data_IF_144422860842
#
_entry.id   IF_144422860842
#
_cell.length_a   1.000
_cell.length_b   1.000
_cell.length_c   1.000
_cell.angle_alpha   90.00
_cell.angle_beta   90.00
_cell.angle_gamma   90.00
#
_symmetry.space_group_name_H-M   'P 1'
#
loop_
_entity.id
_entity.type
_entity.pdbx_description
1 polymer ?
#
# COMPACT_ATOMS: atom_id res chain seq x y z
N UNK A 1 20.57 -6.51 35.99
CA UNK A 1 19.12 -6.78 35.83
C UNK A 1 18.90 -5.02 36.31
N UNK A 2 18.91 -4.10 35.72
CA UNK A 2 18.23 -2.38 35.79
C UNK A 2 17.12 -2.58 34.68
N UNK A 3 16.84 -2.98 34.00
CA UNK A 3 16.07 -2.69 32.70
C UNK A 3 14.48 -3.22 33.39
N UNK A 4 14.16 -3.89 34.10
CA UNK A 4 12.98 -4.57 34.27
C UNK A 4 11.93 -3.07 34.86
N UNK A 5 12.60 -2.37 36.01
CA UNK A 5 11.72 -1.53 36.39
C UNK A 5 11.16 -0.23 35.54
N UNK A 6 12.18 0.38 34.50
CA UNK A 6 12.29 1.17 33.57
C UNK A 6 10.76 0.59 32.52
N UNK A 7 11.07 -0.82 32.07
CA UNK A 7 9.72 -1.60 31.49
C UNK A 7 8.54 -1.51 31.97
N UNK A 8 8.52 -1.58 33.12
CA UNK A 8 7.10 -1.70 33.80
C UNK A 8 6.64 0.17 34.00
N UNK A 9 7.12 0.70 34.45
CA UNK A 9 6.70 2.07 34.24
C UNK A 9 6.41 2.86 32.93
N UNK A 10 7.17 2.56 32.30
CA UNK A 10 7.37 2.57 30.35
C UNK A 10 5.26 1.71 30.26
N UNK A 11 5.69 0.93 30.34
CA UNK A 11 4.47 0.07 30.54
C UNK A 11 3.42 0.63 31.03
N UNK A 12 3.09 1.18 32.30
CA UNK A 12 1.91 1.80 33.35
C UNK A 12 1.62 3.11 31.78
N UNK A 13 2.45 3.95 31.70
CA UNK A 13 2.38 5.29 30.92
C UNK A 13 1.97 4.72 29.71
N UNK A 14 2.64 4.18 28.93
CA UNK A 14 1.60 3.25 28.13
C UNK A 14 -0.20 2.91 28.18
N UNK A 15 -0.20 2.61 29.29
CA UNK A 15 -1.80 1.94 29.39
C UNK A 15 -2.57 3.22 29.86
N UNK A 16 -1.88 3.88 31.00
CA UNK A 16 -2.82 5.21 30.73
C UNK A 16 -3.23 5.97 29.75
N UNK A 17 -1.83 5.80 28.84
CA UNK A 17 -2.16 7.08 27.20
C UNK A 17 -3.02 6.20 26.47
N UNK A 18 -3.25 5.28 26.50
CA UNK A 18 -4.37 3.98 25.76
C UNK A 18 -5.53 4.29 26.43
N UNK A 19 -5.53 4.46 27.85
CA UNK A 19 -7.17 4.74 28.80
C UNK A 19 -7.62 6.23 28.45
N UNK A 20 -6.76 6.97 28.49
CA UNK A 20 -7.00 8.50 28.05
C UNK A 20 -7.81 8.70 26.95
N UNK A 21 -6.84 7.88 26.10
CA UNK A 21 -7.55 8.54 24.15
C UNK A 21 -8.52 7.07 24.47
N UNK A 22 -9.22 6.45 24.95
CA UNK A 22 -10.48 5.41 24.55
C UNK A 22 -11.43 5.98 25.22
N UNK A 23 -11.43 6.96 26.53
CA UNK A 23 -12.35 8.06 27.20
C UNK A 23 -12.34 8.77 26.05
N UNK A 24 -11.74 9.55 25.66
CA UNK A 24 -11.82 10.52 24.81
C UNK A 24 -12.21 10.24 23.39
N UNK A 25 -12.33 8.80 22.46
CA UNK A 25 -12.63 8.32 22.08
C UNK A 25 -14.35 7.94 22.07
N UNK A 26 -14.42 7.57 23.27
CA UNK A 26 -15.85 6.92 23.65
C UNK A 26 -16.96 8.19 23.68
N UNK A 27 -16.18 9.16 24.06
CA UNK A 27 -16.81 10.61 24.44
C UNK A 27 -17.23 11.48 22.97
N UNK A 28 -16.89 11.07 22.03
CA UNK A 28 -16.38 11.76 20.83
C UNK A 28 -16.18 13.31 21.02
N UNK A 29 -14.89 13.38 21.28
CA UNK A 29 -14.15 14.46 21.85
C UNK A 29 -12.91 14.63 20.60
N UNK A 30 -12.42 13.58 20.27
CA UNK A 30 -11.42 13.26 19.20
C UNK A 30 -12.00 13.78 17.67
N UNK A 31 -11.45 14.73 16.92
CA UNK A 31 -11.34 15.09 15.67
C UNK A 31 -10.43 14.25 14.69
N UNK A 32 -10.75 13.38 13.99
CA UNK A 32 -9.92 12.19 12.84
C UNK A 32 -10.04 12.82 11.62
N UNK A 33 -8.65 13.44 11.53
CA UNK A 33 -8.72 14.22 9.83
C UNK A 33 -6.99 13.04 9.57
N UNK A 34 -6.48 12.59 10.35
CA UNK A 34 -5.22 11.86 9.08
C UNK A 34 -4.97 10.69 10.26
N UNK A 35 -3.70 10.03 10.02
CA UNK A 35 -2.85 9.02 10.42
C UNK A 35 -2.85 9.26 11.64
N UNK A 36 -2.30 10.28 12.24
CA UNK A 36 -1.79 10.41 13.65
C UNK A 36 -2.86 10.02 14.64
N UNK A 37 -4.14 11.14 14.28
CA UNK A 37 -5.07 11.21 14.95
C UNK A 37 -5.85 10.11 15.36
N UNK A 38 -6.13 9.19 14.36
CA UNK A 38 -6.50 7.78 13.74
C UNK A 38 -6.31 7.17 14.48
N UNK A 39 -4.81 6.62 14.91
CA UNK A 39 -3.91 6.19 15.38
C UNK A 39 -4.02 6.27 16.88
N UNK A 40 -3.73 7.62 17.31
CA UNK A 40 -3.88 8.02 18.68
C UNK A 40 -5.23 8.09 19.49
N UNK A 41 -5.98 8.09 18.58
CA UNK A 41 -7.42 7.71 19.11
C UNK A 41 -7.83 6.14 19.51
N UNK A 42 -7.23 5.39 18.70
CA UNK A 42 -7.56 3.64 19.04
C UNK A 42 -6.23 2.96 19.79
N UNK A 43 -4.93 4.10 20.07
CA UNK A 43 -4.45 3.20 20.08
C UNK A 43 -3.02 3.77 21.64
N UNK A 44 -3.37 5.51 21.49
CA UNK A 44 -3.01 6.30 22.63
C UNK A 44 -1.37 6.84 21.76
N UNK A 45 -1.39 8.34 22.35
CA UNK A 45 0.23 8.75 22.18
C UNK A 45 1.05 8.44 22.10
N UNK A 46 1.51 7.27 23.12
CA UNK A 46 2.62 6.83 23.36
C UNK A 46 2.92 5.86 22.65
N UNK A 47 2.03 4.85 22.20
CA UNK A 47 2.34 3.56 21.39
C UNK A 47 2.16 4.14 19.85
N UNK A 48 2.13 5.15 19.68
CA UNK A 48 1.71 5.75 18.16
C UNK A 48 3.22 6.37 18.16
N UNK A 49 3.88 7.21 18.92
CA UNK A 49 5.09 7.48 19.50
C UNK A 49 6.32 6.61 19.14
N UNK A 50 5.96 5.57 19.91
CA UNK A 50 7.20 4.83 19.65
C UNK A 50 6.97 3.93 18.52
N UNK A 51 6.05 3.16 18.34
CA UNK A 51 6.08 2.24 17.26
C UNK A 51 5.52 3.05 15.65
N UNK A 52 4.63 3.12 15.65
CA UNK A 52 3.67 3.88 14.32
C UNK A 52 3.84 5.05 13.80
N UNK A 53 4.60 6.00 14.77
CA UNK A 53 5.09 7.36 13.51
C UNK A 53 6.38 6.76 13.14
N UNK A 54 7.47 6.77 13.10
CA UNK A 54 8.92 6.33 13.04
C UNK A 54 8.86 5.46 11.67
N UNK A 55 8.19 4.27 11.96
CA UNK A 55 7.73 2.94 10.79
C UNK A 55 7.09 4.18 10.01
N UNK A 56 5.83 4.48 10.11
CA UNK A 56 4.80 5.28 9.14
C UNK A 56 6.02 6.30 8.00
N UNK A 57 6.42 7.40 8.56
CA UNK A 57 6.87 8.29 8.43
C UNK A 57 8.41 7.82 7.50
N UNK A 58 8.72 6.94 7.79
CA UNK A 58 9.99 6.26 6.68
C UNK A 58 9.93 5.68 5.66
N UNK A 59 8.51 5.24 5.69
CA UNK A 59 7.55 4.31 5.02
C UNK A 59 7.19 4.94 3.37
N UNK A 60 6.52 6.41 3.88
CA UNK A 60 6.11 7.58 3.07
C UNK A 60 6.46 8.55 2.81
N UNK A 61 7.56 9.00 3.78
CA UNK A 61 8.32 10.18 3.70
C UNK A 61 7.94 10.97 3.76
N UNK A 62 6.92 11.75 4.23
CA UNK A 62 5.93 12.37 5.05
C UNK A 62 5.28 12.55 6.21
N UNK A 63 4.99 13.35 7.21
CA UNK A 63 4.70 13.38 8.45
C UNK A 63 3.07 12.43 8.52
N UNK A 64 2.87 11.89 9.76
CA UNK A 64 1.57 11.24 9.51
C UNK A 64 0.74 12.23 9.88
N UNK A 65 0.77 13.00 9.89
CA UNK A 65 -0.80 14.64 9.80
C UNK A 65 -0.86 14.71 8.45
N UNK A 66 0.10 14.10 7.47
CA UNK A 66 -0.58 14.73 5.69
C UNK A 66 -0.98 13.34 5.39
N UNK A 67 -0.87 12.31 5.88
CA UNK A 67 -1.52 10.89 5.20
C UNK A 67 -2.79 11.24 5.32
N UNK A 68 -4.49 10.51 5.00
CA UNK A 68 -5.29 10.61 5.07
C UNK A 68 -5.92 9.58 6.36
N UNK A 69 -6.66 9.92 6.86
CA UNK A 69 -7.82 8.88 7.76
C UNK A 69 -7.87 7.44 7.56
N UNK A 70 -8.13 7.49 6.52
CA UNK A 70 -8.95 6.42 5.70
C UNK A 70 -7.77 5.49 5.43
N UNK A 71 -6.99 5.67 4.87
CA UNK A 71 -5.50 4.74 5.01
C UNK A 71 -5.32 4.08 6.00
N UNK A 72 -5.14 4.84 7.29
CA UNK A 72 -5.10 4.15 8.93
C UNK A 72 -6.34 3.66 8.45
N UNK A 73 -7.22 3.49 8.77
CA UNK A 73 -8.35 2.59 8.92
C UNK A 73 -8.47 1.51 8.37
N UNK A 74 -7.46 1.52 7.15
CA UNK A 74 -7.75 0.12 5.88
C UNK A 74 -6.58 -0.51 6.41
N UNK A 75 -5.50 -0.02 6.92
CA UNK A 75 -3.87 -0.54 6.95
C UNK A 75 -3.80 -1.45 8.57
N UNK A 76 -4.41 -0.87 9.12
CA UNK A 76 -4.37 -1.27 10.91
C UNK A 76 -5.74 -2.19 10.98
N UNK A 77 -6.51 -2.29 10.17
CA UNK A 77 -7.72 -2.99 10.16
C UNK A 77 -7.50 -4.45 10.81
N UNK A 78 -8.14 -4.36 12.13
CA UNK A 78 -7.99 -5.55 12.44
C UNK A 78 -7.05 -6.03 13.73
N UNK A 79 -6.36 -4.85 13.66
CA UNK A 79 -5.46 -4.55 14.88
C UNK A 79 -5.87 -4.43 16.58
N UNK A 80 -6.22 -4.69 17.85
CA UNK A 80 -6.90 -4.21 18.60
C UNK A 80 -5.83 -4.16 19.56
N UNK A 81 -5.43 -3.27 20.11
CA UNK A 81 -4.72 -3.69 21.54
C UNK A 81 -5.24 -4.40 22.73
N UNK A 82 -6.68 -4.11 23.11
CA UNK A 82 -7.82 -4.86 23.84
C UNK A 82 -7.31 -5.70 23.62
N UNK A 83 -7.50 -6.18 22.53
CA UNK A 83 -7.31 -8.01 21.99
C UNK A 83 -5.76 -8.48 22.58
N UNK A 84 -5.19 -8.02 21.69
CA UNK A 84 -3.43 -8.07 22.07
C UNK A 84 -3.49 -8.52 23.53
N UNK A 85 -3.89 -7.51 24.07
CA UNK A 85 -3.33 -7.38 26.09
C UNK A 85 -4.22 -8.29 26.46
N UNK A 86 -5.59 -8.55 26.37
CA UNK A 86 -6.08 -9.51 26.40
C UNK A 86 -5.60 -11.78 26.02
N UNK A 87 -5.43 -11.42 25.02
CA UNK A 87 -4.66 -12.49 24.73
C UNK A 87 -3.40 -12.78 25.52
N UNK A 88 -2.18 -12.10 25.82
CA UNK A 88 -1.26 -11.90 26.54
C UNK A 88 -1.67 -12.47 27.96
N UNK A 89 -2.35 -11.86 28.78
CA UNK A 89 -2.92 -12.26 29.83
C UNK A 89 -3.29 -13.38 30.19
N UNK A 90 -4.06 -13.86 28.73
CA UNK A 90 -4.86 -15.16 28.92
C UNK A 90 -5.12 -15.80 27.43
N UNK A 91 -3.43 -16.55 27.48
CA UNK A 91 -3.01 -17.39 26.53
C UNK A 91 -3.81 -18.06 25.44
N UNK A 92 -4.78 -19.09 26.34
CA UNK A 92 -5.48 -20.28 26.24
C UNK A 92 -6.78 -19.96 25.29
N UNK A 93 -6.80 -18.54 25.08
CA UNK A 93 -8.32 -17.58 24.41
C UNK A 93 -8.15 -18.07 22.94
N UNK A 94 -9.33 -19.44 22.37
CA UNK A 94 -9.46 -19.62 21.06
C UNK A 94 -9.45 -18.36 19.93
N UNK A 95 -9.57 -17.29 20.47
CA UNK A 95 -9.62 -15.88 19.58
C UNK A 95 -8.36 -15.39 19.59
N UNK A 96 -7.43 -15.92 18.12
CA UNK A 96 -6.45 -15.58 17.35
C UNK A 96 -6.27 -14.15 17.26
N UNK A 97 -5.47 -13.17 17.50
CA UNK A 97 -5.52 -11.97 16.64
C UNK A 97 -5.41 -12.26 15.15
N UNK A 98 -6.32 -11.37 14.18
CA UNK A 98 -6.50 -11.67 12.80
C UNK A 98 -5.12 -11.61 11.89
N UNK A 99 -3.82 -10.90 12.94
CA UNK A 99 -2.81 -10.78 11.78
C UNK A 99 -1.94 -11.57 11.87
N UNK A 100 -2.21 -12.86 12.39
CA UNK A 100 -1.17 -13.81 12.38
C UNK A 100 -2.10 -15.47 10.62
N UNK A 101 -1.46 -14.42 10.01
CA UNK A 101 -1.83 -15.75 8.70
C UNK A 101 -0.15 -16.44 8.94
N UNK A 102 -0.25 -17.84 9.80
CA UNK A 102 0.59 -18.24 10.06
C UNK A 102 1.82 -18.69 8.78
N UNK A 103 1.36 -19.13 7.87
CA UNK A 103 1.47 -19.23 6.63
C UNK A 103 0.70 -18.87 5.04
N UNK A 104 1.67 -18.76 3.99
CA UNK A 104 1.53 -18.14 2.56
C UNK A 104 2.27 -18.82 1.69
N UNK A 105 2.15 -18.98 0.33
CA UNK A 105 2.72 -19.98 -0.93
C UNK A 105 3.07 -18.93 -1.51
N UNK A 106 4.33 -18.99 -1.55
CA UNK A 106 5.36 -18.27 -2.90
C UNK A 106 5.73 -18.72 -3.72
N UNK A 107 5.72 -18.36 -4.78
CA UNK A 107 6.30 -19.07 -5.99
C UNK A 107 7.58 -19.65 -6.15
N UNK A 108 8.40 -20.62 -6.23
CA UNK A 108 9.85 -21.43 -6.40
C UNK A 108 10.53 -20.43 -6.90
N UNK A 109 10.07 -19.31 -7.51
CA UNK A 109 10.73 -18.80 -8.71
C UNK A 109 10.87 -17.30 -8.73
N UNK A 110 10.18 -16.58 -7.64
CA UNK A 110 10.00 -15.44 -7.41
C UNK A 110 8.31 -15.21 -7.70
N UNK A 111 7.57 -13.97 -7.14
CA UNK A 111 6.26 -13.56 -7.55
C UNK A 111 6.19 -13.63 -9.50
N UNK A 112 7.15 -13.21 -10.13
CA UNK A 112 6.89 -12.76 -11.57
C UNK A 112 6.08 -14.22 -11.75
N UNK A 113 7.18 -15.41 -11.36
CA UNK A 113 6.19 -16.79 -12.37
C UNK A 113 4.98 -17.09 -12.04
N UNK A 114 4.23 -16.06 -10.80
CA UNK A 114 2.76 -16.42 -10.85
C UNK A 114 2.41 -15.25 -12.77
N UNK A 115 2.73 -14.46 -12.64
CA UNK A 115 2.02 -13.51 -13.94
C UNK A 115 2.62 -14.33 -15.61
N UNK A 116 4.21 -14.77 -15.58
CA UNK A 116 4.42 -15.61 -16.59
C UNK A 116 3.66 -17.03 -16.99
N UNK A 117 2.79 -17.76 -15.90
CA UNK A 117 2.25 -17.99 -16.21
C UNK A 117 0.35 -17.93 -16.32
N UNK A 118 0.18 -16.64 -15.94
CA UNK A 118 -1.23 -16.07 -16.36
C UNK A 118 -0.91 -15.81 -18.05
N UNK A 119 0.04 -15.15 -18.22
CA UNK A 119 0.31 -15.04 -19.64
C UNK A 119 0.44 -16.07 -20.96
N UNK A 120 0.90 -17.11 -20.69
CA UNK A 120 1.09 -18.76 -20.91
C UNK A 120 -1.05 -19.06 -21.17
N UNK A 121 -1.28 -19.10 -19.99
CA UNK A 121 -2.73 -18.88 -19.76
C UNK A 121 -3.45 -18.76 -20.53
N UNK A 122 -3.29 -17.20 -20.52
CA UNK A 122 -4.17 -16.55 -21.54
C UNK A 122 -3.97 -16.39 -23.41
N UNK A 123 -3.04 -16.91 -23.58
CA UNK A 123 -2.19 -16.82 -25.04
C UNK A 123 -2.79 -18.48 -25.65
N UNK A 124 -2.63 -19.35 -24.57
CA UNK A 124 -3.15 -20.45 -25.19
C UNK A 124 -4.63 -20.76 -25.30
N UNK A 125 -5.64 -19.85 -24.60
CA UNK A 125 -6.77 -19.24 -25.28
C UNK A 125 -7.04 -18.48 -26.58
N UNK A 126 -5.68 -18.20 -27.07
CA UNK A 126 -5.78 -16.98 -28.02
C UNK A 126 -5.89 -15.45 -27.72
N UNK A 127 -5.81 -15.01 -26.48
CA UNK A 127 -5.69 -13.54 -26.04
C UNK A 127 -4.37 -12.97 -26.81
N UNK A 128 -4.33 -12.37 -27.78
CA UNK A 128 -2.64 -11.74 -28.02
C UNK A 128 -2.18 -10.86 -26.80
N UNK A 129 -1.23 -11.09 -26.15
CA UNK A 129 -0.48 -10.14 -25.48
C UNK A 129 1.06 -10.08 -26.32
N UNK A 130 0.97 -8.15 -26.76
CA UNK A 130 2.23 -8.17 -27.27
C UNK A 130 3.26 -7.16 -26.26
N UNK A 131 4.44 -7.68 -26.32
CA UNK A 131 5.62 -6.76 -25.61
C UNK A 131 6.33 -6.14 -26.22
N UNK A 132 6.89 -5.14 -25.49
CA UNK A 132 8.24 -4.48 -25.66
C UNK A 132 7.61 -3.06 -26.69
N UNK A 133 6.06 -2.73 -26.40
CA UNK A 133 5.46 -1.67 -27.32
C UNK A 133 4.92 -0.57 -26.59
N UNK A 134 5.74 0.86 -26.45
CA UNK A 134 5.26 1.68 -25.90
C UNK A 134 4.21 2.40 -26.36
N UNK A 135 2.62 2.74 -25.85
CA UNK A 135 1.87 3.63 -26.23
C UNK A 135 2.34 4.91 -25.80
N UNK A 136 2.24 5.72 -27.42
CA UNK A 136 2.70 7.42 -27.28
C UNK A 136 1.47 8.12 -27.40
N UNK A 137 0.65 7.45 -27.67
CA UNK A 137 -0.75 8.53 -27.86
C UNK A 137 -1.81 7.38 -27.89
N UNK A 138 -3.47 8.12 -27.79
CA UNK A 138 -4.78 7.52 -27.65
C UNK A 138 -5.13 8.85 -27.94
N UNK A 139 -5.95 8.79 -28.95
CA UNK A 139 -7.04 9.45 -29.71
C UNK A 139 -8.44 8.94 -29.77
N UNK A 140 -9.46 9.66 -29.66
CA UNK A 140 -11.34 9.25 -29.66
C UNK A 140 -10.98 10.09 -30.36
N UNK A 141 -12.32 9.52 -31.92
CA UNK A 141 -12.95 10.08 -32.79
C UNK A 141 -14.04 9.66 -32.87
N UNK A 142 -15.04 10.16 -32.73
CA UNK A 142 -16.34 9.65 -32.30
C UNK A 142 -16.21 8.57 -31.26
N UNK A 143 -16.94 7.31 -31.59
CA UNK A 143 -16.99 6.19 -30.76
C UNK A 143 -16.00 4.98 -31.20
N UNK A 144 -14.69 5.28 -31.53
CA UNK A 144 -13.18 5.30 -32.34
C UNK A 144 -12.24 5.60 -31.17
N UNK A 145 -11.11 4.51 -30.75
CA UNK A 145 -10.04 4.99 -29.88
C UNK A 145 -9.17 4.56 -31.33
N UNK A 146 -8.15 5.28 -31.70
CA UNK A 146 -7.22 4.86 -32.31
C UNK A 146 -5.55 5.44 -31.33
N UNK A 147 -5.24 4.13 -30.88
CA UNK A 147 -4.02 4.14 -29.87
C UNK A 147 -3.03 3.86 -31.03
N UNK A 148 -1.89 4.64 -30.69
CA UNK A 148 -0.22 4.65 -31.34
C UNK A 148 0.82 4.13 -30.56
N UNK A 149 1.51 2.50 -30.82
CA UNK A 149 2.38 2.71 -30.25
C UNK A 149 3.80 2.27 -31.15
N UNK A 150 4.72 2.55 -30.01
CA UNK A 150 6.34 2.84 -30.89
C UNK A 150 7.02 1.11 -30.71
N UNK A 151 7.31 0.44 -31.33
CA UNK A 151 8.56 -0.43 -31.35
C UNK A 151 10.12 -0.65 -30.54
N UNK A 152 10.71 -1.56 -30.47
CA UNK A 152 12.14 -1.48 -30.25
C UNK A 152 12.93 -0.48 -31.19
N UNK A 153 12.49 -0.72 -32.41
CA UNK A 153 12.98 0.35 -33.73
C UNK A 153 12.41 1.56 -33.70
N UNK A 154 11.69 1.75 -33.05
CA UNK A 154 10.92 3.48 -33.17
C UNK A 154 9.52 3.23 -34.15
N UNK A 155 9.38 2.17 -34.89
CA UNK A 155 8.42 2.51 -35.85
C UNK A 155 6.81 2.44 -35.52
N UNK A 156 6.25 3.32 -35.60
CA UNK A 156 4.62 3.40 -35.35
C UNK A 156 3.80 3.16 -36.12
N UNK A 157 3.09 2.30 -35.18
CA UNK A 157 1.90 1.42 -35.24
C UNK A 157 0.55 1.33 -34.69
N UNK A 158 -0.29 2.24 -35.73
CA UNK A 158 -1.89 2.53 -35.54
C UNK A 158 -2.70 1.72 -35.06
N UNK A 159 -3.42 1.27 -33.75
CA UNK A 159 -4.64 0.33 -33.80
C UNK A 159 -5.68 1.06 -33.35
N UNK A 160 -7.13 0.52 -34.01
CA UNK A 160 -8.37 1.05 -33.56
C UNK A 160 -8.85 -0.26 -32.66
N UNK A 161 -9.72 0.23 -31.80
CA UNK A 161 -10.60 -0.01 -30.90
C UNK A 161 -11.66 0.46 -30.12
N UNK A 162 -13.17 0.24 -30.11
CA UNK A 162 -13.97 0.33 -29.23
C UNK A 162 -13.57 0.82 -28.21
N UNK A 163 -12.72 0.36 -27.06
CA UNK A 163 -13.00 0.52 -26.07
C UNK A 163 -11.40 0.34 -25.42
N UNK A 164 -10.66 1.35 -24.10
CA UNK A 164 -9.39 1.10 -23.85
C UNK A 164 -9.54 0.65 -21.85
N UNK A 165 -8.93 0.19 -21.83
CA UNK A 165 -8.80 -0.60 -20.53
C UNK A 165 -7.26 -0.24 -20.18
N UNK A 166 -6.57 0.98 -18.93
CA UNK A 166 -5.43 1.11 -18.84
C UNK A 166 -5.25 0.53 -17.65
N UNK A 167 -3.88 1.07 -17.06
CA UNK A 167 -3.39 0.12 -15.97
C UNK A 167 -2.03 0.71 -15.32
N UNK A 168 -1.54 1.61 -16.80
CA UNK A 168 -0.35 2.74 -16.24
C UNK A 168 -0.69 3.68 -15.51
N UNK A 169 0.31 4.75 -14.96
CA UNK A 169 0.21 5.50 -13.99
C UNK A 169 -0.83 6.73 -15.25
N UNK A 170 -1.65 7.23 -13.81
CA UNK A 170 -3.30 8.04 -14.40
C UNK A 170 -2.08 9.67 -15.15
N UNK A 171 -0.94 9.57 -14.47
CA UNK A 171 -0.32 10.91 -15.04
C UNK A 171 0.34 10.82 -16.27
N UNK A 172 0.61 9.25 -16.25
CA UNK A 172 1.41 8.74 -17.68
C UNK A 172 0.20 8.95 -18.87
N UNK A 173 -0.60 8.56 -18.66
CA UNK A 173 -2.26 8.04 -19.11
C UNK A 173 -2.38 9.66 -19.55
N UNK A 174 -3.00 10.42 -18.96
CA UNK A 174 -3.26 12.41 -19.64
C UNK A 174 -2.59 12.41 -20.12
N UNK A 175 -1.23 12.65 -20.23
CA UNK A 175 0.31 12.97 -20.85
C UNK A 175 0.16 12.02 -22.59
N UNK A 176 -0.65 11.21 -22.50
CA UNK A 176 -0.98 10.63 -23.80
C UNK A 176 -2.27 10.47 -24.39
N UNK A 177 -3.33 10.95 -23.68
CA UNK A 177 -4.19 10.90 -24.27
C UNK A 177 -4.97 12.26 -24.62
N UNK A 178 -4.77 12.44 -26.14
CA UNK A 178 -4.99 13.13 -26.95
C UNK A 178 -6.13 13.58 -27.38
N UNK A 179 -7.03 14.03 -26.26
CA UNK A 179 -8.16 14.55 -26.71
C UNK A 179 -8.52 15.62 -25.86
N UNK A 180 -9.73 16.31 -25.41
CA UNK A 180 -10.45 17.46 -24.48
C UNK A 180 -10.20 17.13 -23.10
N UNK A 181 -9.04 16.96 -22.43
CA UNK A 181 -9.02 16.46 -21.10
C UNK A 181 -9.13 18.39 -20.12
N UNK A 182 -10.53 18.01 -19.57
CA UNK A 182 -10.86 19.53 -19.13
C UNK A 182 -9.23 19.78 -17.97
N UNK A 183 -9.59 20.74 -18.13
CA UNK A 183 -8.19 21.54 -17.39
C UNK A 183 -7.84 21.71 -15.72
N UNK A 184 -9.13 21.33 -15.08
CA UNK A 184 -9.29 20.96 -13.78
C UNK A 184 -9.24 19.72 -13.61
N UNK A 185 -9.02 18.57 -14.17
CA UNK A 185 -8.60 17.13 -14.18
C UNK A 185 -7.00 17.30 -14.25
N UNK A 186 -6.53 17.98 -15.15
CA UNK A 186 -5.18 17.88 -15.47
C UNK A 186 -4.55 18.92 -13.97
N UNK A 187 -5.00 19.78 -13.59
CA UNK A 187 -4.48 20.32 -12.28
C UNK A 187 -4.57 19.13 -11.10
N UNK A 188 -5.81 18.47 -11.35
CA UNK A 188 -5.94 17.82 -9.83
C UNK A 188 -5.17 16.53 -9.92
N UNK A 189 -4.51 15.79 -11.33
CA UNK A 189 -4.18 15.07 -11.79
C UNK A 189 -2.67 15.90 -10.63
N UNK A 190 -1.84 16.53 -11.44
CA UNK A 190 -0.69 17.17 -11.07
C UNK A 190 -0.12 17.44 -9.60
N UNK A 191 -1.27 17.31 -8.64
CA UNK A 191 -1.20 17.32 -7.51
C UNK A 191 -1.03 16.19 -6.64
N UNK A 192 -1.58 15.28 -7.34
CA UNK A 192 -1.07 13.48 -6.62
C UNK A 192 0.87 13.09 -6.78
N UNK A 193 0.54 13.10 -5.23
CA UNK A 193 2.11 13.28 -5.29
C UNK A 193 2.14 11.37 -4.96
N UNK A 194 3.53 10.51 -5.32
CA UNK A 194 4.35 9.22 -5.06
C UNK A 194 5.30 9.22 -4.68
N UNK A 195 5.71 8.39 -3.76
CA UNK A 195 6.92 7.82 -3.97
C UNK A 195 7.62 6.77 -4.04
N UNK A 196 9.01 7.17 -4.74
CA UNK A 196 9.75 6.02 -5.80
C UNK A 196 10.48 4.65 -4.79
N UNK A 197 10.40 3.82 -5.15
CA UNK A 197 10.79 2.70 -4.24
C UNK A 197 11.85 1.99 -4.86
N UNK A 198 13.13 1.91 -3.73
CA UNK A 198 14.05 1.94 -4.32
C UNK A 198 14.58 0.19 -3.87
N UNK A 199 14.85 -0.93 -4.13
CA UNK A 199 15.18 -2.26 -3.89
C UNK A 199 16.63 -2.14 -4.22
N UNK A 200 17.07 -2.80 -2.51
CA UNK A 200 18.56 -3.31 -2.94
C UNK A 200 18.91 -4.87 -2.33
N UNK A 201 19.54 -5.61 -3.68
CA UNK A 201 19.28 -6.66 -3.24
C UNK A 201 20.75 -7.39 -3.31
N UNK A 202 20.89 -7.78 -1.66
CA UNK A 202 21.95 -8.02 -1.27
C UNK A 202 22.27 -9.26 -0.93
N UNK A 203 23.13 -10.20 -1.88
CA UNK A 203 23.47 -12.03 -2.03
C UNK A 203 24.62 -11.93 -1.11
N UNK A 204 24.38 -13.17 -0.25
CA UNK A 204 25.60 -13.19 0.69
C UNK A 204 25.85 -14.98 0.52
N UNK A 205 26.89 -15.55 0.20
CA UNK A 205 27.58 -16.41 0.34
C UNK A 205 28.22 -17.21 1.60
N UNK A 206 26.64 -17.09 1.98
CA UNK A 206 26.09 -17.78 3.25
C UNK A 206 25.19 -17.81 3.69
N UNK A 207 24.47 -19.47 4.38
CA UNK A 207 23.14 -20.01 4.50
C UNK A 207 23.27 -18.93 6.01
N UNK A 208 22.27 -18.05 6.29
CA UNK A 208 21.73 -17.44 7.31
C UNK A 208 20.61 -17.52 7.67
N UNK A 209 19.29 -18.26 7.45
CA UNK A 209 18.57 -18.88 7.58
C UNK A 209 17.99 -19.86 7.14
N UNK A 210 17.08 -21.42 7.56
CA UNK A 210 16.68 -21.93 7.13
C UNK A 210 15.40 -21.69 6.27
N UNK A 211 14.95 -22.12 4.99
CA UNK A 211 14.35 -22.26 4.48
C UNK A 211 13.09 -22.66 5.19
N UNK A 212 12.06 -22.01 4.78
CA UNK A 212 10.63 -21.56 5.59
C UNK A 212 9.74 -22.77 5.09
#
# INVERSE_FOLDING_TARGET
MPYSDLELAESVVIGFSYLFARVKSYLSISKINNFEDWVVDRFGKKLFNNFFKNYTEKVWGIDCKDIGSDWAAQRIKGLSLSTAIKFALFPNSKKRPKTLVDKFYYPRLGAGMLWEKFEEHITNKGIEVIKNKKVISIKKTEDIFSIIYEDSERNKITVETKNVFFSNPLLEFISIYDSDVPQSVIDSAKSLNYRNHISVHITIDKKLFDDN
#
